data_IF_794803187997
#
_entry.id   IF_794803187997
#
_cell.length_a   1.000
_cell.length_b   1.000
_cell.length_c   1.000
_cell.angle_alpha   90.00
_cell.angle_beta   90.00
_cell.angle_gamma   90.00
#
_symmetry.space_group_name_H-M   'P 1'
#
loop_
_entity.id
_entity.type
_entity.pdbx_description
1 polymer ?
#
# COMPACT_ATOMS: atom_id res chain seq x y z
N UNK A 1 67.80 -37.37 -7.49
CA UNK A 1 66.48 -36.71 -8.08
C UNK A 1 65.59 -36.41 -6.91
N UNK A 2 65.33 -35.75 -6.90
CA UNK A 2 64.00 -34.60 -5.97
C UNK A 2 63.08 -34.28 -6.98
N UNK A 3 61.69 -35.72 -6.57
CA UNK A 3 60.66 -35.13 -7.39
C UNK A 3 60.25 -34.15 -5.80
N UNK A 4 60.12 -32.59 -6.64
CA UNK A 4 59.29 -31.73 -5.67
C UNK A 4 57.66 -31.99 -6.12
N UNK A 5 56.97 -32.46 -5.23
CA UNK A 5 55.85 -32.51 -5.19
C UNK A 5 54.98 -30.99 -4.79
N UNK A 6 54.73 -30.46 -5.88
CA UNK A 6 54.02 -29.00 -5.61
C UNK A 6 52.38 -29.24 -5.08
N UNK A 7 52.43 -29.06 -3.86
CA UNK A 7 51.10 -29.33 -3.42
C UNK A 7 50.33 -28.09 -4.02
N UNK A 8 49.34 -27.85 -4.91
CA UNK A 8 48.78 -27.02 -5.01
C UNK A 8 47.60 -27.13 -4.41
N UNK A 9 47.82 -26.16 -3.44
CA UNK A 9 46.58 -25.80 -2.52
C UNK A 9 45.64 -24.76 -3.15
N UNK A 10 44.63 -25.74 -3.83
CA UNK A 10 43.63 -25.00 -4.73
C UNK A 10 42.33 -24.27 -3.17
N UNK A 11 43.02 -22.59 -2.86
CA UNK A 11 42.17 -22.42 -1.75
C UNK A 11 41.00 -22.15 -2.67
N UNK A 12 39.66 -22.57 -2.53
CA UNK A 12 38.42 -22.28 -3.25
C UNK A 12 37.87 -21.28 -2.36
N UNK A 13 38.21 -20.05 -2.72
CA UNK A 13 37.39 -18.63 -1.97
C UNK A 13 36.07 -19.07 -2.47
N UNK A 14 35.08 -19.82 -1.26
CA UNK A 14 33.95 -19.23 -1.17
C UNK A 14 33.55 -18.00 -0.90
N UNK A 15 33.09 -17.47 -2.11
CA UNK A 15 32.69 -15.72 -2.35
C UNK A 15 31.67 -15.99 -1.00
N UNK A 16 31.53 -15.33 0.25
CA UNK A 16 29.97 -15.28 0.54
C UNK A 16 28.97 -14.76 -0.87
N UNK A 17 27.75 -15.22 -0.92
CA UNK A 17 26.50 -15.02 -1.78
C UNK A 17 26.52 -13.85 -0.73
N UNK A 18 26.55 -12.61 -0.15
CA UNK A 18 25.77 -11.71 0.27
C UNK A 18 24.41 -11.68 -0.55
N UNK A 19 23.38 -12.56 0.17
CA UNK A 19 22.10 -11.94 0.11
C UNK A 19 22.20 -10.50 0.15
N UNK A 20 21.55 -9.80 -0.46
CA UNK A 20 21.37 -8.57 -0.45
C UNK A 20 19.90 -8.53 0.49
N UNK A 21 20.11 -8.22 1.79
CA UNK A 21 18.89 -7.89 2.45
C UNK A 21 18.46 -6.84 1.65
N UNK A 22 17.42 -6.49 1.56
CA UNK A 22 16.99 -5.30 1.64
C UNK A 22 16.96 -4.58 2.48
N UNK A 23 17.91 -3.38 2.91
CA UNK A 23 17.54 -2.67 4.28
C UNK A 23 16.61 -1.97 4.65
N UNK A 24 15.28 -2.38 5.02
CA UNK A 24 14.80 -1.91 5.67
C UNK A 24 14.98 -0.47 6.40
N UNK A 25 14.33 0.75 5.59
CA UNK A 25 14.66 1.59 6.10
C UNK A 25 14.01 2.17 7.52
N UNK A 26 14.50 2.55 8.20
CA UNK A 26 13.79 3.06 9.63
C UNK A 26 13.17 3.87 8.68
N UNK A 27 11.52 4.33 9.61
CA UNK A 27 10.47 5.22 9.61
C UNK A 27 8.76 4.73 9.96
N UNK A 28 8.11 5.54 9.47
CA UNK A 28 6.81 4.63 9.36
C UNK A 28 6.80 3.55 8.40
N UNK A 29 5.64 2.83 8.05
CA UNK A 29 5.50 2.04 7.11
C UNK A 29 3.71 1.61 7.27
N UNK A 30 3.07 1.70 6.49
CA UNK A 30 1.76 2.03 6.21
C UNK A 30 1.36 0.08 5.76
N UNK A 31 0.82 -0.62 6.79
CA UNK A 31 0.25 -1.96 5.43
C UNK A 31 -0.72 -2.11 5.75
N UNK A 32 -1.49 -1.92 4.43
CA UNK A 32 -3.15 -2.25 4.39
C UNK A 32 -3.48 -3.79 4.43
N UNK A 33 -4.95 -3.66 4.84
CA UNK A 33 -5.33 -5.08 4.64
C UNK A 33 -5.58 -5.82 3.42
N UNK A 34 -5.98 -4.84 2.86
CA UNK A 34 -6.48 -4.91 1.74
C UNK A 34 -6.29 -3.22 0.76
N UNK A 35 -5.82 -3.27 -0.79
CA UNK A 35 -5.85 -2.44 -1.17
C UNK A 35 -6.86 -1.90 -2.37
N UNK A 36 -7.70 -2.42 -2.63
CA UNK A 36 -8.83 -3.13 -3.34
C UNK A 36 -10.16 -3.48 -2.86
N UNK A 37 -11.16 -2.11 -3.37
CA UNK A 37 -12.61 -2.81 -2.92
C UNK A 37 -13.45 -2.75 -3.86
N UNK A 38 -14.27 -4.11 -4.37
CA UNK A 38 -14.64 -4.27 -5.80
C UNK A 38 -16.58 -4.45 -5.07
N UNK A 39 -17.19 -3.07 -5.30
CA UNK A 39 -18.90 -2.87 -4.73
C UNK A 39 -19.74 -4.13 -5.42
N UNK A 40 -18.88 -4.61 -6.37
CA UNK A 40 -20.31 -5.10 -7.49
C UNK A 40 -20.82 -4.28 -8.08
N UNK A 41 -21.96 -4.80 -8.36
CA UNK A 41 -23.35 -4.06 -8.99
C UNK A 41 -24.05 -3.11 -7.42
N UNK A 42 -23.61 -1.86 -8.05
CA UNK A 42 -24.15 -0.50 -7.44
C UNK A 42 -25.35 0.26 -7.88
N UNK A 43 -26.47 0.72 -7.78
CA UNK A 43 -27.68 1.70 -8.10
C UNK A 43 -26.90 2.86 -7.86
N UNK A 44 -27.35 3.79 -9.21
CA UNK A 44 -27.04 5.30 -8.90
C UNK A 44 -28.23 5.59 -8.36
N UNK A 45 -29.25 5.06 -8.24
CA UNK A 45 -30.47 6.00 -7.64
C UNK A 45 -30.39 5.20 -5.82
N UNK A 46 -29.44 3.99 -5.17
CA UNK A 46 -29.11 3.90 -3.93
C UNK A 46 -28.29 4.97 -3.50
N UNK A 47 -28.42 4.08 -1.99
CA UNK A 47 -27.59 4.96 -1.00
C UNK A 47 -26.01 5.55 -1.89
N UNK A 48 -25.15 6.20 -0.82
CA UNK A 48 -23.58 6.28 -1.33
C UNK A 48 -23.16 5.02 -0.77
N UNK A 49 -21.94 4.41 -1.34
CA UNK A 49 -21.69 3.08 -0.66
C UNK A 49 -20.35 3.90 0.10
N UNK A 50 -20.11 3.02 0.76
CA UNK A 50 -18.92 3.16 1.89
C UNK A 50 -17.68 2.15 1.78
N UNK A 51 -16.63 2.47 1.55
CA UNK A 51 -15.50 1.86 1.85
C UNK A 51 -14.14 2.15 2.64
N UNK A 52 -13.98 0.75 3.30
CA UNK A 52 -12.93 1.19 4.43
C UNK A 52 -11.75 0.20 4.75
N UNK A 53 -11.01 1.02 4.37
CA UNK A 53 -9.22 0.57 4.24
C UNK A 53 -8.57 0.46 5.45
N UNK A 54 -8.57 -0.52 5.78
CA UNK A 54 -7.88 -0.62 7.34
C UNK A 54 -6.58 -0.81 7.00
N UNK A 55 -5.40 -0.14 8.08
CA UNK A 55 -4.07 -0.39 7.82
C UNK A 55 -3.74 -0.28 9.15
N UNK A 56 -2.10 -0.64 9.65
CA UNK A 56 -1.45 -0.79 10.70
C UNK A 56 -0.07 0.07 9.95
N UNK A 57 0.50 0.84 11.44
CA UNK A 57 1.64 1.26 11.35
C UNK A 57 2.65 -0.02 11.20
N UNK A 58 3.38 -0.07 10.62
CA UNK A 58 4.33 -1.73 10.67
C UNK A 58 5.57 -1.29 10.65
N UNK A 59 5.94 0.15 10.80
CA UNK A 59 7.66 0.79 10.63
C UNK A 59 7.62 1.19 11.81
N UNK A 60 8.64 1.66 12.18
CA UNK A 60 9.57 1.84 13.52
C UNK A 60 9.76 3.47 14.22
N UNK A 61 8.70 4.31 13.35
CA UNK A 61 8.13 6.13 13.65
C UNK A 61 6.92 5.79 13.45
N UNK A 62 6.29 7.06 14.66
CA UNK A 62 4.87 7.28 14.15
C UNK A 62 4.25 7.40 12.86
N UNK A 63 3.24 7.40 12.03
CA UNK A 63 2.38 6.99 10.46
C UNK A 63 1.61 8.72 10.83
N UNK A 64 1.99 9.52 10.01
CA UNK A 64 0.78 10.71 9.70
C UNK A 64 0.40 10.29 8.38
N UNK A 65 -0.53 10.29 8.41
CA UNK A 65 -1.45 10.42 6.75
C UNK A 65 -1.31 12.31 6.45
N UNK A 66 -0.91 12.36 4.79
CA UNK A 66 -0.65 13.76 4.69
C UNK A 66 -2.21 14.33 3.68
N UNK A 67 -2.57 13.03 2.75
CA UNK A 67 -3.31 13.44 1.58
C UNK A 67 -3.86 12.33 0.90
N UNK A 68 -5.06 12.04 1.07
CA UNK A 68 -5.49 11.02 0.18
C UNK A 68 -6.38 11.73 -0.78
N UNK A 69 -5.94 11.29 -2.01
CA UNK A 69 -7.09 12.51 -3.16
C UNK A 69 -7.18 11.41 -4.51
N UNK A 70 -7.75 11.91 -5.32
CA UNK A 70 -8.72 10.96 -6.44
C UNK A 70 -8.57 11.99 -7.55
N UNK A 71 -9.07 11.48 -8.63
CA UNK A 71 -9.39 12.45 -9.50
C UNK A 71 -11.43 12.27 -9.84
N UNK A 72 -11.64 11.89 -9.14
CA UNK A 72 -12.83 11.25 -9.03
C UNK A 72 -13.58 12.44 -8.28
N UNK A 73 -15.30 13.56 -8.51
CA UNK A 73 -15.79 13.81 -7.86
C UNK A 73 -16.96 12.90 -7.05
N UNK A 74 -17.05 11.93 -6.84
CA UNK A 74 -17.76 10.92 -6.53
C UNK A 74 -17.36 10.34 -5.74
N UNK A 75 -16.05 10.45 -5.11
CA UNK A 75 -15.13 9.71 -3.96
C UNK A 75 -14.67 10.80 -2.93
N UNK A 76 -15.35 10.85 -1.52
CA UNK A 76 -14.77 11.38 -0.63
C UNK A 76 -14.13 10.52 0.23
N UNK A 77 -13.08 11.45 0.49
CA UNK A 77 -11.76 10.35 1.44
C UNK A 77 -12.40 10.96 2.64
N UNK A 78 -12.39 10.27 4.14
CA UNK A 78 -12.36 10.67 5.25
C UNK A 78 -11.15 9.64 5.90
N UNK A 79 -10.16 10.74 6.42
CA UNK A 79 -9.11 10.13 7.00
C UNK A 79 -8.51 11.01 8.19
N UNK A 80 -7.79 10.37 9.24
CA UNK A 80 -7.13 11.55 10.50
C UNK A 80 -5.64 12.03 9.99
N UNK A 81 -5.25 13.09 10.70
CA UNK A 81 -3.97 13.14 10.26
C UNK A 81 -3.14 12.96 11.28
N UNK A 82 -4.07 12.51 12.74
CA UNK A 82 -3.12 12.18 14.05
C UNK A 82 -2.45 11.20 13.58
N UNK A 83 -1.08 11.91 14.11
CA UNK A 83 -0.24 10.35 14.11
C UNK A 83 -0.56 9.17 14.96
N UNK A 84 0.24 7.69 13.79
CA UNK A 84 -0.06 6.35 14.25
C UNK A 84 0.93 6.23 15.43
N UNK A 85 0.88 5.37 16.38
CA UNK A 85 2.20 5.21 16.65
C UNK A 85 2.35 3.91 16.43
N UNK A 86 3.52 2.81 16.51
CA UNK A 86 4.12 2.07 16.32
C UNK A 86 3.38 1.16 16.22
N UNK A 87 2.90 -0.04 15.46
CA UNK A 87 2.07 -1.21 15.69
C UNK A 87 0.37 -0.58 15.97
N UNK A 88 0.32 0.25 15.95
CA UNK A 88 -0.97 1.07 16.12
C UNK A 88 -1.88 0.81 14.83
N UNK A 89 -3.20 0.38 14.53
CA UNK A 89 -3.94 0.80 13.48
C UNK A 89 -4.56 2.12 13.52
N UNK A 90 -4.93 2.31 12.01
CA UNK A 90 -5.64 3.42 11.48
C UNK A 90 -6.79 2.74 9.99
N UNK A 91 -7.43 4.09 9.87
CA UNK A 91 -8.17 3.11 8.62
C UNK A 91 -8.33 4.83 7.51
N UNK A 92 -8.77 4.22 6.40
CA UNK A 92 -9.16 5.47 5.51
C UNK A 92 -10.28 4.79 4.82
N UNK A 93 -11.48 5.82 5.18
CA UNK A 93 -12.32 5.63 4.38
C UNK A 93 -12.98 6.16 2.78
N UNK A 94 -13.09 5.65 2.16
CA UNK A 94 -14.01 6.50 1.12
C UNK A 94 -15.49 6.51 1.03
N UNK A 95 -16.50 7.68 1.30
CA UNK A 95 -17.93 7.96 0.81
C UNK A 95 -17.96 7.67 -1.14
N UNK A 96 -18.32 7.25 -1.40
CA UNK A 96 -18.89 7.12 -2.79
C UNK A 96 -20.45 7.18 -3.11
N UNK A 97 -20.25 8.90 -3.64
CA UNK A 97 -21.20 9.24 -4.29
C UNK A 97 -22.37 8.28 -5.34
N UNK A 98 -22.61 7.13 -5.50
CA UNK A 98 -23.28 6.70 -6.78
C UNK A 98 -23.70 7.54 -7.99
N UNK A 99 -24.62 8.93 -7.34
CA UNK A 99 -25.11 9.66 -8.04
C UNK A 99 -24.32 10.31 -8.69
N UNK A 100 -23.34 10.56 -8.74
CA UNK A 100 -22.50 11.25 -9.14
C UNK A 100 -21.75 10.29 -10.16
N UNK A 101 -22.05 9.46 -10.39
CA UNK A 101 -20.80 8.32 -11.55
C UNK A 101 -21.76 8.06 -12.40
N UNK A 102 -20.81 7.85 -13.53
CA UNK A 102 -21.35 7.62 -15.27
C UNK A 102 -22.17 5.89 -14.90
N UNK A 103 -22.86 5.81 -15.81
CA UNK A 103 -23.32 4.25 -15.80
C UNK A 103 -22.85 3.67 -16.42
N UNK A 104 -22.20 2.37 -16.09
CA UNK A 104 -21.21 1.09 -16.62
C UNK A 104 -20.01 0.60 -15.51
N UNK A 105 -19.03 0.27 -15.88
CA UNK A 105 -17.86 0.00 -15.18
C UNK A 105 -17.25 1.12 -14.81
N UNK A 106 -16.74 0.85 -13.43
CA UNK A 106 -15.73 2.22 -12.87
C UNK A 106 -14.85 1.59 -12.12
N UNK A 107 -13.64 2.00 -11.99
CA UNK A 107 -12.49 1.67 -11.99
C UNK A 107 -11.98 3.17 -11.10
N UNK A 108 -11.48 2.87 -9.84
CA UNK A 108 -10.98 4.22 -9.47
C UNK A 108 -9.82 4.33 -8.82
N UNK A 109 -8.68 5.31 -8.86
CA UNK A 109 -7.42 4.80 -8.02
C UNK A 109 -7.49 6.20 -6.97
N UNK A 110 -7.26 5.89 -5.80
CA UNK A 110 -7.02 6.73 -5.06
C UNK A 110 -5.69 7.18 -4.34
N UNK A 111 -4.74 8.10 -4.45
CA UNK A 111 -3.63 8.21 -3.65
C UNK A 111 -3.41 8.67 -2.34
N UNK A 112 -2.89 7.22 -1.53
CA UNK A 112 -2.23 7.77 -0.44
C UNK A 112 -0.96 8.54 -0.10
N UNK A 113 -1.13 9.65 0.86
CA UNK A 113 0.23 10.41 0.76
C UNK A 113 0.34 9.92 2.11
N UNK A 114 1.16 9.91 2.81
CA UNK A 114 1.93 9.65 4.15
C UNK A 114 3.44 10.04 4.43
N UNK A 115 4.00 9.87 5.57
CA UNK A 115 5.80 10.19 6.19
C UNK A 115 6.11 8.85 5.71
N UNK A 116 5.16 7.57 5.08
CA UNK A 116 5.80 6.20 5.25
C UNK A 116 7.18 6.22 4.10
N UNK A 117 8.24 5.31 4.29
CA UNK A 117 9.22 5.02 3.78
C UNK A 117 8.73 4.60 2.58
N UNK A 118 7.87 4.03 2.63
CA UNK A 118 7.75 3.18 1.17
C UNK A 118 6.95 3.52 0.15
N UNK A 119 6.83 4.91 0.50
CA UNK A 119 6.62 6.08 -0.73
C UNK A 119 4.71 6.14 -0.61
N UNK A 120 3.97 6.52 -2.11
CA UNK A 120 2.82 6.92 -2.11
C UNK A 120 2.07 4.99 -2.07
N UNK A 121 0.98 5.10 -1.72
CA UNK A 121 0.16 4.10 -1.58
C UNK A 121 -1.11 4.20 -2.48
N UNK A 122 -1.43 3.23 -3.11
CA UNK A 122 -2.59 3.17 -4.13
C UNK A 122 -3.49 2.33 -3.09
N UNK A 123 -4.75 3.01 -3.44
CA UNK A 123 -6.34 1.91 -3.12
C UNK A 123 -6.75 2.43 -4.51
N UNK A 124 -7.40 1.32 -4.79
CA UNK A 124 -8.60 1.22 -5.67
C UNK A 124 -9.69 0.62 -5.36
N UNK A 125 -11.01 1.17 -5.89
CA UNK A 125 -12.55 1.06 -5.85
C UNK A 125 -12.93 0.67 -7.43
N UNK A 126 -13.86 -0.38 -7.68
CA UNK A 126 -14.08 -0.77 -8.85
C UNK A 126 -15.70 -1.30 -8.62
N UNK A 127 -16.35 -1.61 -9.76
CA UNK A 127 -17.97 -2.07 -9.89
C UNK A 127 -18.55 -1.73 -10.73
N UNK A 128 -19.72 -2.07 -11.09
CA UNK A 128 -21.04 -1.65 -12.05
C UNK A 128 -22.17 -1.06 -11.54
N UNK A 129 -21.59 0.78 -12.37
CA UNK A 129 -23.07 1.29 -11.96
C UNK A 129 -24.14 1.41 -12.86
N UNK A 130 -25.05 0.66 -12.47
CA UNK A 130 -26.68 0.76 -12.56
C UNK A 130 -27.67 1.67 -12.26
N UNK A 131 -28.72 1.96 -13.93
CA UNK A 131 -29.85 2.57 -12.84
C UNK A 131 -30.60 2.07 -12.00
#
# INVERSE_FOLDING_TARGET
MRLLSMLFCLAAVALPLSAEAEEERDGARVKFERTECDFGEVSREGENQLCVFNFVNDGTEPLVILSVTTSCSCVKPIFSRKPIAVGAKGKIELLVDVKKMDKGVFHRVVQVRSNAVDGTAILTIKGVAKN
#
